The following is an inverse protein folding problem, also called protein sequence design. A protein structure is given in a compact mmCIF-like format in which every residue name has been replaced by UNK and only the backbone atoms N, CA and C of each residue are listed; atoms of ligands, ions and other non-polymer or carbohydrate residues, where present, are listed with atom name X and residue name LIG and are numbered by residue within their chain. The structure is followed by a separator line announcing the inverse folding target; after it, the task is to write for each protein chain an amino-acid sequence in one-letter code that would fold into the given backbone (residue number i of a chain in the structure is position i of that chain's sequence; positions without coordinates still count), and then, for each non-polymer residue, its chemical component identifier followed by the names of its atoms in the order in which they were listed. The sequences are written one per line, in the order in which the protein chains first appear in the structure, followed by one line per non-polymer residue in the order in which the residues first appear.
data_IF_373422242167
#
_entry.id   IF_373422242167
#
_cell.length_a   1.000
_cell.length_b   1.000
_cell.length_c   1.000
_cell.angle_alpha   90.00
_cell.angle_beta   90.00
_cell.angle_gamma   90.00
#
_symmetry.space_group_name_H-M   'P 1'
#
loop_
_entity.id
_entity.type
_entity.pdbx_description
1 polymer ?
#
# COMPACT_ATOMS: atom_id res chain seq x y z
N UNK A 1 33.23 -32.84 21.89
CA UNK A 1 32.44 -32.14 22.74
C UNK A 1 32.13 -31.07 21.95
N UNK A 2 30.74 -30.90 22.12
CA UNK A 2 30.04 -30.03 21.64
C UNK A 2 30.34 -28.34 21.74
N UNK A 3 30.06 -27.51 20.46
CA UNK A 3 29.85 -26.22 20.58
C UNK A 3 28.15 -26.35 20.95
N UNK A 4 28.24 -25.19 22.12
CA UNK A 4 27.06 -24.78 22.81
C UNK A 4 26.53 -23.74 21.42
N UNK A 5 25.66 -23.79 21.04
CA UNK A 5 24.58 -23.32 20.38
C UNK A 5 23.78 -22.62 21.23
N UNK A 6 24.36 -21.13 21.96
CA UNK A 6 23.26 -20.24 22.38
C UNK A 6 22.16 -19.84 21.39
N UNK A 7 21.28 -20.20 20.66
CA UNK A 7 20.59 -20.02 19.83
C UNK A 7 19.39 -19.00 21.19
N UNK A 8 19.03 -17.65 20.69
CA UNK A 8 17.73 -17.00 21.53
C UNK A 8 16.84 -17.62 20.68
N UNK A 9 15.60 -17.69 21.63
CA UNK A 9 14.38 -18.14 21.55
C UNK A 9 13.95 -16.78 21.20
N UNK A 10 12.96 -16.74 20.06
CA UNK A 10 11.77 -16.02 20.42
C UNK A 10 10.36 -16.35 20.18
N UNK A 11 9.87 -15.80 20.29
CA UNK A 11 7.69 -16.37 20.28
C UNK A 11 7.32 -15.63 19.40
N UNK A 12 6.32 -16.94 18.60
CA UNK A 12 5.74 -16.34 17.62
C UNK A 12 4.43 -16.96 18.03
N UNK A 13 3.82 -16.63 18.16
CA UNK A 13 1.94 -17.04 18.76
C UNK A 13 2.25 -17.94 20.08
N UNK A 14 1.98 -18.97 19.88
CA UNK A 14 1.64 -19.74 20.97
C UNK A 14 3.58 -21.03 21.02
N UNK A 15 4.14 -20.53 20.38
CA UNK A 15 5.40 -21.34 20.26
C UNK A 15 6.44 -20.58 20.40
N UNK A 16 8.08 -21.07 21.18
CA UNK A 16 9.24 -20.19 20.73
C UNK A 16 10.09 -21.24 20.08
N UNK A 17 10.11 -20.24 19.15
CA UNK A 17 10.95 -20.70 17.81
C UNK A 17 12.65 -20.01 17.59
N UNK A 18 13.30 -20.62 17.61
CA UNK A 18 15.24 -19.76 16.75
C UNK A 18 14.64 -18.38 16.45
N UNK A 19 15.62 -17.53 16.93
CA UNK A 19 15.44 -16.04 16.64
C UNK A 19 15.63 -15.87 15.18
N UNK A 20 16.66 -16.40 14.82
CA UNK A 20 16.43 -16.38 13.56
C UNK A 20 15.37 -16.77 12.23
N UNK A 21 14.14 -17.67 13.25
CA UNK A 21 13.42 -18.18 12.22
C UNK A 21 12.17 -17.48 12.13
N UNK A 22 12.07 -16.61 13.26
CA UNK A 22 10.91 -15.91 13.35
C UNK A 22 10.62 -14.61 12.60
N UNK A 23 11.36 -13.99 11.79
CA UNK A 23 11.48 -13.11 10.26
C UNK A 23 10.88 -13.66 9.24
N UNK A 24 11.14 -15.01 8.66
CA UNK A 24 10.39 -15.90 7.96
C UNK A 24 8.80 -15.80 7.90
N UNK A 25 8.99 -16.43 9.33
CA UNK A 25 7.63 -16.58 9.69
C UNK A 25 7.01 -16.11 9.73
N UNK A 26 6.98 -14.87 10.52
CA UNK A 26 5.98 -13.57 10.33
C UNK A 26 5.48 -13.54 8.78
N UNK A 27 6.67 -13.40 8.06
CA UNK A 27 6.51 -12.76 6.60
C UNK A 27 5.62 -13.78 5.82
N UNK A 28 5.90 -15.39 6.17
CA UNK A 28 4.85 -16.33 5.70
C UNK A 28 3.79 -16.41 6.63
N UNK A 29 3.41 -16.00 7.54
CA UNK A 29 1.92 -15.59 8.24
C UNK A 29 1.38 -14.50 7.30
N UNK A 30 2.07 -13.06 7.29
CA UNK A 30 1.71 -12.15 6.71
C UNK A 30 1.25 -12.28 5.42
N UNK A 31 1.73 -13.31 4.36
CA UNK A 31 1.75 -13.42 2.79
C UNK A 31 0.66 -14.60 2.56
N UNK A 32 0.45 -15.53 3.49
CA UNK A 32 -0.67 -16.51 4.20
C UNK A 32 -1.90 -15.21 4.51
N UNK A 33 -1.89 -14.89 5.18
CA UNK A 33 -2.67 -14.08 5.64
C UNK A 33 -3.57 -12.42 4.80
N UNK A 34 -2.47 -12.36 4.16
CA UNK A 34 -3.01 -11.36 3.38
C UNK A 34 -4.08 -10.94 2.49
N UNK A 35 -4.77 -12.35 1.90
CA UNK A 35 -5.84 -11.79 1.29
C UNK A 35 -7.41 -12.07 2.31
N UNK A 36 -6.75 -12.08 3.18
CA UNK A 36 -7.86 -11.83 4.56
C UNK A 36 -7.50 -10.94 5.37
N UNK A 37 -6.65 -9.78 5.48
CA UNK A 37 -5.79 -9.28 6.05
C UNK A 37 -6.96 -8.12 5.50
N UNK A 38 -6.97 -7.38 4.70
CA UNK A 38 -8.61 -6.79 3.67
C UNK A 38 -10.04 -6.80 4.49
N UNK A 39 -10.12 -8.21 4.88
CA UNK A 39 -11.48 -8.44 4.93
C UNK A 39 -11.19 -8.08 6.58
N UNK A 40 -10.19 -8.43 7.40
CA UNK A 40 -10.22 -7.95 8.61
C UNK A 40 -10.22 -6.84 9.42
N UNK A 41 -9.52 -6.04 8.03
CA UNK A 41 -9.80 -4.41 8.16
C UNK A 41 -10.94 -4.20 7.93
N UNK A 42 -11.39 -4.68 7.19
CA UNK A 42 -13.17 -3.99 6.85
C UNK A 42 -14.07 -4.58 7.80
N UNK A 43 -13.58 -5.49 8.78
CA UNK A 43 -14.87 -6.03 10.05
C UNK A 43 -14.45 -5.06 11.07
N UNK A 44 -12.87 -4.91 11.32
CA UNK A 44 -12.34 -4.41 12.66
C UNK A 44 -13.39 -2.78 12.42
N UNK A 45 -12.66 -2.08 11.16
CA UNK A 45 -13.38 -0.96 11.30
C UNK A 45 -15.32 -1.00 11.11
N UNK A 46 -16.22 -2.15 10.91
CA UNK A 46 -17.30 -2.09 10.55
C UNK A 46 -17.55 -1.49 9.35
N UNK A 47 -16.42 -1.57 8.00
CA UNK A 47 -16.18 -0.71 6.70
C UNK A 47 -16.53 0.69 7.02
N UNK A 48 -16.65 1.45 7.73
CA UNK A 48 -16.47 3.22 8.01
C UNK A 48 -15.38 3.43 7.49
N UNK A 49 -14.19 2.78 7.53
CA UNK A 49 -12.75 3.61 7.10
C UNK A 49 -12.91 3.28 5.04
N UNK A 50 -14.54 2.88 4.49
CA UNK A 50 -14.46 3.26 3.02
C UNK A 50 -14.83 4.50 3.02
N UNK A 51 -15.96 4.95 3.94
CA UNK A 51 -16.32 6.19 3.91
C UNK A 51 -15.39 7.35 4.64
N UNK A 52 -14.73 6.91 5.28
CA UNK A 52 -13.29 8.06 5.34
C UNK A 52 -12.21 8.24 4.24
N UNK A 53 -12.17 6.88 3.64
CA UNK A 53 -11.22 6.86 2.22
C UNK A 53 -11.89 8.01 1.20
N UNK A 54 -13.27 7.76 0.94
CA UNK A 54 -14.39 7.94 0.12
C UNK A 54 -14.05 9.83 0.33
N UNK A 55 -14.25 10.29 1.60
CA UNK A 55 -14.59 11.64 2.09
C UNK A 55 -13.56 12.53 1.95
N UNK A 56 -11.83 11.46 2.37
CA UNK A 56 -10.50 12.11 2.20
C UNK A 56 -10.21 12.24 0.72
N UNK A 57 -10.63 11.79 -0.71
CA UNK A 57 -10.89 11.96 -1.97
C UNK A 57 -11.40 12.76 -1.88
N UNK A 58 -12.66 13.11 -1.94
CA UNK A 58 -13.73 14.37 -2.13
C UNK A 58 -12.77 15.11 -1.51
N UNK A 59 -12.38 15.63 -0.70
CA UNK A 59 -11.97 16.94 0.58
C UNK A 59 -10.41 17.05 -0.60
N UNK A 60 -9.83 16.13 -1.03
CA UNK A 60 -8.18 16.36 -2.23
C UNK A 60 -8.75 16.86 -3.36
N UNK A 61 -10.24 16.81 -3.43
CA UNK A 61 -10.81 17.12 -4.95
C UNK A 61 -9.61 17.30 -6.32
N UNK A 62 -9.66 15.91 -6.59
CA UNK A 62 -8.45 15.64 -7.60
C UNK A 62 -9.11 16.18 -9.06
N UNK A 63 -8.48 17.21 -9.59
CA UNK A 63 -8.83 17.51 -11.06
C UNK A 63 -7.75 16.91 -12.32
N UNK A 64 -8.83 17.27 -13.42
CA UNK A 64 -7.82 16.41 -14.78
C UNK A 64 -6.78 16.98 -14.67
N UNK A 65 -5.61 16.28 -15.58
CA UNK A 65 -4.20 16.64 -15.76
C UNK A 65 -3.50 17.02 -14.29
N UNK A 66 -4.06 16.49 -12.87
CA UNK A 66 -2.88 16.71 -11.71
C UNK A 66 -2.09 15.22 -12.24
N UNK A 67 -0.70 15.40 -11.36
CA UNK A 67 0.42 14.35 -10.44
C UNK A 67 -0.28 13.52 -9.21
N UNK A 68 -0.65 12.60 -9.32
CA UNK A 68 -0.74 11.95 -7.79
C UNK A 68 0.25 11.42 -7.30
N UNK A 69 1.01 11.51 -6.23
CA UNK A 69 1.45 10.53 -5.16
C UNK A 69 0.64 10.28 -4.38
N UNK A 70 0.67 8.41 -4.19
CA UNK A 70 -0.08 7.44 -3.00
C UNK A 70 1.11 6.73 -2.08
N UNK A 71 1.66 7.32 -1.44
CA UNK A 71 2.31 6.49 -0.58
C UNK A 71 1.65 5.71 0.37
N UNK A 72 2.13 4.23 0.76
CA UNK A 72 1.98 3.25 1.68
C UNK A 72 0.64 2.75 0.83
N UNK A 73 0.31 3.02 -0.76
CA UNK A 73 -1.24 3.13 -1.48
C UNK A 73 -1.13 1.41 -2.03
N UNK A 74 -0.35 0.74 -1.71
CA UNK A 74 -0.77 -0.58 -2.09
C UNK A 74 -1.52 -1.13 -2.61
N UNK A 75 -2.57 -1.48 -2.17
CA UNK A 75 -3.78 -1.63 -2.54
C UNK A 75 -4.69 -0.99 -3.61
N UNK A 76 -4.19 0.28 -3.85
CA UNK A 76 -4.67 1.07 -5.26
C UNK A 76 -6.00 1.60 -4.48
N UNK A 77 -6.39 1.88 -3.10
CA UNK A 77 -7.39 2.32 -2.35
C UNK A 77 -7.78 3.60 -2.89
N UNK A 78 -6.68 4.25 -2.12
CA UNK A 78 -7.05 5.65 -2.51
C UNK A 78 -6.70 6.41 -4.26
N UNK A 79 -5.82 5.73 -4.39
CA UNK A 79 -5.42 6.02 -6.14
C UNK A 79 -6.75 5.74 -7.00
N UNK A 80 -7.44 4.33 -6.95
CA UNK A 80 -8.18 4.05 -7.82
C UNK A 80 -9.47 4.55 -7.56
N UNK A 81 -9.87 5.48 -6.40
CA UNK A 81 -10.97 6.48 -6.00
C UNK A 81 -10.98 7.56 -6.75
N UNK A 82 -9.40 7.81 -6.85
CA UNK A 82 -9.17 9.19 -7.34
C UNK A 82 -9.16 9.39 -8.94
N UNK A 83 -8.77 8.32 -9.17
CA UNK A 83 -8.74 8.26 -11.05
C UNK A 83 -9.61 8.49 -11.80
N UNK A 84 -10.88 8.87 -11.54
CA UNK A 84 -12.19 8.99 -12.19
C UNK A 84 -11.96 10.54 -12.42
N UNK A 85 -11.66 10.97 -11.23
CA UNK A 85 -11.10 12.40 -11.56
C UNK A 85 -10.34 12.91 -11.97
N UNK A 86 -8.88 12.63 -11.51
CA UNK A 86 -7.76 13.13 -12.36
C UNK A 86 -8.01 12.33 -13.96
N UNK A 87 -8.50 11.33 -14.64
CA UNK A 87 -9.00 11.28 -16.16
C UNK A 87 -9.91 11.68 -16.75
N UNK A 88 -10.58 12.82 -15.88
CA UNK A 88 -11.75 13.51 -15.99
C UNK A 88 -12.77 12.46 -16.94
N UNK A 89 -12.66 11.62 -16.97
CA UNK A 89 -13.62 10.66 -17.41
C UNK A 89 -13.77 10.51 -18.45
N UNK A 90 -12.34 11.03 -19.29
CA UNK A 90 -12.22 10.12 -20.83
C UNK A 90 -10.51 9.70 -20.98
N UNK A 91 -10.02 9.13 -22.30
CA UNK A 91 -8.83 8.79 -22.20
C UNK A 91 -7.81 9.23 -20.91
N UNK A 92 -6.81 8.76 -20.85
CA UNK A 92 -5.58 8.64 -20.16
C UNK A 92 -4.08 9.28 -20.24
N UNK A 93 -4.75 10.38 -21.36
CA UNK A 93 -3.39 11.12 -22.40
C UNK A 93 -2.94 12.29 -21.14
N UNK A 94 -3.98 12.92 -20.09
CA UNK A 94 -3.18 13.63 -19.15
C UNK A 94 -3.49 13.13 -17.25
N UNK A 95 -3.99 12.38 -17.10
CA UNK A 95 -3.81 11.56 -15.76
C UNK A 95 -2.76 10.76 -15.68
N UNK A 96 -2.01 10.98 -14.69
CA UNK A 96 -1.15 10.38 -14.04
C UNK A 96 -0.75 10.47 -12.32
N UNK A 97 -0.57 8.92 -12.15
CA UNK A 97 -0.33 8.71 -10.70
C UNK A 97 0.75 7.72 -10.42
N UNK A 98 1.46 7.87 -8.94
CA UNK A 98 2.71 7.14 -8.56
C UNK A 98 2.07 6.62 -7.45
N UNK A 99 2.01 4.99 -7.27
CA UNK A 99 1.88 4.73 -6.21
C UNK A 99 2.91 4.13 -5.91
N UNK A 100 3.09 3.82 -4.34
CA UNK A 100 4.49 3.78 -3.65
C UNK A 100 3.96 2.50 -2.17
N UNK A 101 4.61 1.15 -2.26
CA UNK A 101 4.43 0.82 -1.15
C UNK A 101 5.49 0.02 -0.96
N UNK A 102 5.94 -0.48 0.37
CA UNK A 102 7.15 -1.09 0.63
C UNK A 102 7.12 -2.84 0.03
N UNK A 103 5.68 -3.33 -0.44
CA UNK A 103 5.52 -4.33 -0.41
C UNK A 103 4.95 -4.52 -1.74
N UNK A 104 5.66 -5.64 -2.52
CA UNK A 104 5.45 -6.03 -3.90
C UNK A 104 4.14 -6.91 -3.57
N UNK A 105 3.90 -7.73 -3.18
CA UNK A 105 2.39 -8.58 -3.03
C UNK A 105 1.02 -7.10 -2.82
N UNK A 106 1.41 -6.25 -1.93
CA UNK A 106 0.43 -5.47 -1.92
C UNK A 106 0.12 -5.04 -3.25
N UNK A 107 1.07 -4.20 -3.57
CA UNK A 107 1.25 -3.82 -5.01
C UNK A 107 0.87 -4.35 -6.35
N UNK A 108 1.15 -5.95 -6.62
CA UNK A 108 0.40 -7.12 -7.16
C UNK A 108 -1.07 -6.58 -6.87
N UNK A 109 -1.54 -7.06 -5.64
CA UNK A 109 -3.22 -6.39 -5.42
C UNK A 109 -4.06 -5.37 -6.29
N UNK A 110 -3.31 -4.14 -6.05
CA UNK A 110 -3.57 -2.68 -6.72
C UNK A 110 -3.60 -2.61 -7.94
N UNK A 111 -2.35 -3.41 -8.55
CA UNK A 111 -2.27 -3.37 -10.43
C UNK A 111 -3.51 -4.56 -10.63
N UNK A 112 -3.33 -5.24 -10.08
CA UNK A 112 -4.46 -6.59 -10.49
C UNK A 112 -6.20 -5.82 -10.64
N UNK A 113 -6.60 -4.77 -9.22
CA UNK A 113 -7.34 -4.29 -9.27
C UNK A 113 -7.27 -2.89 -10.33
N UNK A 114 -6.46 -2.52 -10.61
CA UNK A 114 -6.65 -1.20 -11.57
C UNK A 114 -7.03 -1.84 -13.23
N UNK A 115 -6.66 -3.18 -13.35
CA UNK A 115 -7.06 -4.19 -14.47
C UNK A 115 -8.31 -4.18 -14.37
N UNK A 116 -8.74 -4.63 -13.43
CA UNK A 116 -10.12 -4.95 -13.83
C UNK A 116 -11.42 -3.91 -13.51
N UNK A 117 -10.41 -2.77 -13.19
CA UNK A 117 -11.02 -1.10 -13.40
C UNK A 117 -10.81 -1.09 -15.07
N UNK A 118 -10.42 -1.74 -16.01
CA UNK A 118 -9.72 -1.32 -17.29
C UNK A 118 -9.06 0.04 -17.29
N UNK A 119 -8.35 0.16 -16.08
CA UNK A 119 -6.94 0.79 -16.08
C UNK A 119 -5.66 0.41 -16.38
N UNK A 120 -5.26 0.48 -17.73
CA UNK A 120 -4.03 -0.39 -18.45
C UNK A 120 -3.13 0.78 -18.40
N UNK A 121 -3.37 1.85 -18.50
CA UNK A 121 -1.76 3.02 -18.37
C UNK A 121 -2.23 4.20 -17.76
N UNK A 122 -1.38 4.75 -17.09
CA UNK A 122 -1.35 6.44 -16.29
C UNK A 122 -1.22 6.24 -14.69
N UNK A 123 -1.04 4.75 -14.29
CA UNK A 123 -0.79 4.58 -12.65
C UNK A 123 0.37 3.71 -13.16
N UNK A 124 2.01 4.12 -12.21
CA UNK A 124 3.03 3.90 -11.94
C UNK A 124 3.17 2.93 -10.54
N UNK A 125 3.20 1.81 -10.49
CA UNK A 125 3.08 0.87 -9.39
C UNK A 125 4.89 1.02 -8.85
N UNK A 126 5.21 1.54 -7.85
CA UNK A 126 7.00 1.32 -7.09
C UNK A 126 7.11 0.59 -5.83
N UNK A 127 7.52 -0.46 -6.19
CA UNK A 127 8.30 -1.01 -4.50
C UNK A 127 9.30 0.30 -4.46
N UNK A 128 9.08 0.74 -2.85
CA UNK A 128 10.08 1.80 -2.15
C UNK A 128 9.23 1.93 -0.69
N UNK A 129 10.35 2.29 0.00
CA UNK A 129 10.12 3.05 1.52
C UNK A 129 9.49 4.42 1.22
N UNK A 130 8.85 4.70 2.34
CA UNK A 130 7.77 6.03 1.52
C UNK A 130 9.08 7.36 1.81
N UNK A 131 10.36 7.06 2.96
CA UNK A 131 11.56 8.07 3.16
C UNK A 131 12.39 7.82 2.07
N UNK A 132 12.45 7.15 0.29
CA UNK A 132 12.85 7.62 -0.16
C UNK A 132 11.79 7.23 -1.69
N UNK A 133 11.32 8.06 -1.61
CA UNK A 133 10.37 8.40 -3.02
C UNK A 133 10.93 8.77 -4.16
N UNK A 134 10.54 7.69 -5.56
CA UNK A 134 11.37 8.15 -6.58
C UNK A 134 10.62 8.88 -7.67
N UNK A 135 10.16 10.49 -6.79
CA UNK A 135 9.52 11.32 -7.66
C UNK A 135 10.90 12.60 -7.47
N UNK A 136 10.93 14.05 -8.06
CA UNK A 136 11.89 14.86 -8.45
C UNK A 136 11.06 16.04 -7.01
N UNK A 137 11.58 16.56 -6.72
CA UNK A 137 11.24 17.69 -5.60
C UNK A 137 10.18 18.80 -6.60
N UNK A 138 9.38 18.80 -5.74
CA UNK A 138 7.95 20.19 -6.56
C UNK A 138 7.33 19.22 -7.81
N UNK A 139 7.39 18.01 -7.53
CA UNK A 139 7.14 17.31 -9.34
C UNK A 139 5.20 16.73 -9.54
N UNK A 140 4.98 16.50 -8.21
CA UNK A 140 3.66 16.21 -8.28
C UNK A 140 2.69 17.74 -7.49
N UNK A 141 1.60 17.32 -7.12
CA UNK A 141 0.23 18.03 -7.48
C UNK A 141 -0.25 18.05 -6.54
N UNK A 142 -0.81 16.54 -6.13
CA UNK A 142 -1.37 16.04 -5.27
C UNK A 142 -0.34 15.02 -4.48
N UNK A 143 -0.51 14.80 -2.87
CA UNK A 143 0.01 13.70 -2.28
C UNK A 143 -0.94 12.98 -1.32
N UNK A 144 -1.01 12.11 -0.96
CA UNK A 144 -1.49 10.96 -0.20
C UNK A 144 -0.95 9.53 0.40
N UNK A 145 -1.40 9.27 1.93
CA UNK A 145 -0.98 8.26 2.52
C UNK A 145 -2.19 8.48 3.35
N UNK A 146 -2.16 6.96 3.03
CA UNK A 146 -3.51 6.35 4.48
C UNK A 146 -3.16 5.52 5.22
N UNK A 147 -2.94 5.93 6.39
CA UNK A 147 -3.01 4.54 7.68
C UNK A 147 -1.61 4.33 7.29
N UNK A 148 -0.73 4.68 6.13
CA UNK A 148 0.81 4.40 6.00
C UNK A 148 2.09 5.17 7.23
N UNK A 149 1.82 6.15 7.64
CA UNK A 149 2.68 7.42 8.07
C UNK A 149 2.53 6.95 9.58
N UNK A 150 2.10 6.12 10.50
CA UNK A 150 2.48 5.60 11.37
C UNK A 150 3.81 4.58 11.89
N UNK A 151 3.98 4.41 10.81
CA UNK A 151 5.11 3.07 10.09
C UNK A 151 5.84 3.40 9.75
N UNK A 152 6.62 4.82 9.57
CA UNK A 152 7.46 5.57 9.30
C UNK A 152 8.45 5.68 10.32
N UNK A 153 9.46 5.57 9.99
CA UNK A 153 10.58 6.06 11.76
C UNK A 153 11.36 7.20 11.63
N UNK A 154 11.29 7.62 10.44
CA UNK A 154 12.00 9.12 10.58
C UNK A 154 11.03 10.50 10.16
#
# INVERSE_FOLDING_TARGET
MREDDTSSRANFGFRSVPEAEKAPLVRALFESVAPRYDLMNDLMSAGIHRWWKSEMVASLNPRPGQRLLDVAGGTGDIVLRAWRRLSGGRSVAAASAIVCDASPAMLAIGRARALDQGILTGIEWVCTDAERLPVADRSVDLYTVGFGLRNVTH
#
